data_IF_226899062133
#
_entry.id   IF_226899062133
#
_cell.length_a   1.000
_cell.length_b   1.000
_cell.length_c   1.000
_cell.angle_alpha   90.00
_cell.angle_beta   90.00
_cell.angle_gamma   90.00
#
_symmetry.space_group_name_H-M   'P 1'
#
loop_
_entity.id
_entity.type
_entity.pdbx_description
1 polymer ?
#
# COMPACT_ATOMS: atom_id res chain seq x y z
N UNK A 1 -24.41 8.39 -2.11
CA UNK A 1 -24.14 9.13 -1.13
C UNK A 1 -22.50 9.21 -1.06
N UNK A 2 -21.94 10.48 -1.76
CA UNK A 2 -21.32 10.92 -1.46
C UNK A 2 -19.69 10.65 0.22
N UNK A 3 -18.88 10.53 -0.21
CA UNK A 3 -17.55 10.58 1.03
C UNK A 3 -16.16 10.92 0.32
N UNK A 4 -16.33 12.08 1.06
CA UNK A 4 -14.93 13.28 0.55
C UNK A 4 -13.66 12.15 1.98
N UNK A 5 -14.32 12.07 2.96
CA UNK A 5 -13.00 11.43 3.93
C UNK A 5 -13.15 9.80 4.52
N UNK A 6 -11.82 9.41 4.08
CA UNK A 6 -11.84 7.71 4.54
C UNK A 6 -10.97 7.47 4.93
N UNK A 7 -10.29 6.44 6.04
CA UNK A 7 -9.59 5.72 6.93
C UNK A 7 -9.14 3.97 6.28
N UNK A 8 -7.77 4.78 5.98
CA UNK A 8 -7.87 2.75 5.60
C UNK A 8 -6.45 2.14 6.07
N UNK A 9 -6.05 1.28 6.48
CA UNK A 9 -4.76 0.65 6.72
C UNK A 9 -4.15 -0.17 5.74
N UNK A 10 -2.62 0.39 5.81
CA UNK A 10 -2.17 -0.39 4.20
C UNK A 10 -1.00 -1.12 5.08
N UNK A 11 -1.30 -2.69 4.37
CA UNK A 11 0.29 -3.22 5.14
C UNK A 11 1.21 -3.59 3.66
N UNK A 12 2.11 -3.89 3.48
CA UNK A 12 3.47 -3.87 2.28
C UNK A 12 3.69 -5.82 2.87
N UNK A 13 4.17 -6.27 1.77
CA UNK A 13 4.28 -7.62 2.13
C UNK A 13 5.65 -7.68 2.90
N UNK A 14 5.64 -8.47 3.54
CA UNK A 14 6.64 -9.16 3.86
C UNK A 14 7.70 -10.12 3.30
N UNK A 15 9.14 -9.95 3.81
CA UNK A 15 9.82 -10.45 2.80
C UNK A 15 9.85 -12.14 2.96
N UNK A 16 10.38 -12.52 2.09
CA UNK A 16 10.59 -14.24 1.94
C UNK A 16 11.68 -14.15 3.03
N UNK A 17 12.15 -15.81 3.48
CA UNK A 17 12.77 -15.99 4.46
C UNK A 17 13.82 -16.69 3.36
N UNK A 18 15.49 -16.36 3.88
CA UNK A 18 16.51 -17.23 3.00
C UNK A 18 16.61 -19.04 3.56
N UNK A 19 16.97 -19.57 2.58
CA UNK A 19 16.90 -20.83 2.52
C UNK A 19 18.53 -21.88 3.20
N UNK A 20 18.18 -22.60 4.32
CA UNK A 20 18.92 -23.01 4.94
C UNK A 20 19.17 -24.81 3.82
N UNK A 21 20.00 -25.24 2.63
CA UNK A 21 19.76 -26.10 2.22
C UNK A 21 21.52 -26.65 1.35
N UNK A 22 21.67 -27.39 1.11
CA UNK A 22 23.19 -28.62 1.39
C UNK A 22 23.08 -29.19 -0.13
N UNK A 23 23.80 -29.08 -1.09
CA UNK A 23 23.91 -29.60 -2.60
C UNK A 23 24.02 -31.31 -2.00
N UNK A 24 23.38 -32.33 -2.19
CA UNK A 24 23.08 -33.68 -1.99
C UNK A 24 23.11 -34.03 -3.32
N UNK A 25 24.42 -34.87 -4.25
CA UNK A 25 23.93 -35.89 -5.55
C UNK A 25 24.70 -36.64 -5.49
N UNK A 26 24.40 -37.85 -6.14
CA UNK A 26 24.86 -39.38 -5.55
C UNK A 26 26.69 -40.12 -5.85
N UNK A 27 26.97 -38.74 -6.27
CA UNK A 27 28.67 -38.59 -6.60
C UNK A 27 29.44 -37.23 -5.67
N UNK A 28 28.03 -36.52 -4.85
CA UNK A 28 28.37 -35.59 -4.24
C UNK A 28 27.72 -35.75 -2.76
N UNK A 29 28.75 -36.36 -1.90
CA UNK A 29 28.04 -36.27 -0.45
C UNK A 29 27.94 -35.58 0.36
N UNK A 30 29.13 -34.55 0.11
CA UNK A 30 29.62 -33.56 0.94
C UNK A 30 28.90 -32.22 0.25
N UNK A 31 28.60 -32.11 -0.48
CA UNK A 31 28.28 -30.61 -1.67
C UNK A 31 28.18 -29.35 -0.31
N UNK A 32 28.17 -28.43 -1.07
CA UNK A 32 28.24 -27.00 -0.50
C UNK A 32 26.93 -26.58 0.18
N UNK A 33 26.91 -25.11 0.32
CA UNK A 33 25.54 -24.68 0.77
C UNK A 33 24.86 -24.20 0.00
N UNK A 34 23.88 -24.38 -0.88
CA UNK A 34 22.69 -24.57 -1.48
C UNK A 34 21.52 -23.78 -1.58
N UNK A 35 21.54 -23.27 -0.22
CA UNK A 35 20.19 -22.17 -0.02
C UNK A 35 19.72 -21.13 -0.79
N UNK A 36 18.64 -20.60 -1.34
CA UNK A 36 18.48 -19.63 -2.02
C UNK A 36 18.08 -18.58 -1.38
N UNK A 37 17.81 -17.27 -1.70
CA UNK A 37 17.38 -16.39 -1.19
C UNK A 37 16.15 -15.93 -1.16
N UNK A 38 15.11 -15.62 0.03
CA UNK A 38 13.64 -15.29 0.19
C UNK A 38 13.48 -13.86 -1.03
N UNK A 39 12.52 -13.92 -1.81
CA UNK A 39 11.72 -12.63 -2.33
C UNK A 39 11.60 -11.68 -1.49
N UNK A 40 11.41 -10.38 -2.64
CA UNK A 40 11.26 -9.30 -1.35
C UNK A 40 9.16 -9.17 -1.53
N UNK A 41 9.38 -9.05 -0.58
CA UNK A 41 7.92 -8.08 -0.41
C UNK A 41 7.13 -7.20 -1.32
N UNK A 42 5.90 -7.17 -1.58
CA UNK A 42 5.05 -6.63 -2.23
C UNK A 42 5.19 -5.10 -1.79
N UNK A 43 4.94 -3.70 -2.89
CA UNK A 43 4.83 -2.68 -2.11
C UNK A 43 3.28 -2.14 -2.62
N UNK A 44 3.20 -0.93 -1.20
CA UNK A 44 1.50 -0.77 -1.74
C UNK A 44 1.79 0.92 -2.17
N UNK A 45 1.34 0.92 -3.70
CA UNK A 45 1.73 2.12 -4.36
C UNK A 45 -0.48 2.77 -4.40
N UNK A 46 -0.39 4.35 -4.54
CA UNK A 46 -1.04 4.75 -4.54
C UNK A 46 -1.13 5.65 -6.36
N UNK A 47 -2.08 5.30 -6.77
CA UNK A 47 -2.36 6.13 -8.39
C UNK A 47 -3.43 7.43 -8.03
N UNK A 48 -3.21 8.52 -8.79
CA UNK A 48 -4.51 8.97 -8.97
C UNK A 48 -5.50 8.47 -10.56
N UNK A 49 -6.70 8.82 -10.11
CA UNK A 49 -7.30 8.78 -11.50
C UNK A 49 -8.86 9.14 -11.54
N UNK A 50 -8.60 10.28 -12.94
CA UNK A 50 -10.11 10.61 -12.73
C UNK A 50 -11.38 9.81 -13.07
N UNK A 51 -11.20 8.49 -13.03
CA UNK A 51 -12.28 7.43 -13.38
C UNK A 51 -13.24 7.51 -11.61
N UNK A 52 -12.72 7.89 -10.77
CA UNK A 52 -13.43 8.06 -9.27
C UNK A 52 -13.24 8.87 -8.93
N UNK A 53 -14.26 9.64 -8.16
CA UNK A 53 -15.08 10.82 -7.80
C UNK A 53 -15.23 10.80 -6.52
N UNK A 54 -15.01 9.71 -5.82
CA UNK A 54 -15.46 9.09 -4.45
C UNK A 54 -14.03 8.65 -3.56
N UNK A 55 -14.68 8.48 -2.37
CA UNK A 55 -13.68 7.48 -1.66
C UNK A 55 -14.42 6.69 -0.91
N UNK A 56 -15.49 6.39 -1.18
CA UNK A 56 -16.78 5.00 -0.48
C UNK A 56 -15.88 3.67 -0.68
N UNK A 57 -15.23 3.52 -1.95
CA UNK A 57 -14.54 2.18 -1.71
C UNK A 57 -13.86 2.17 -0.40
N UNK A 58 -12.98 3.29 -0.31
CA UNK A 58 -12.32 2.82 1.13
C UNK A 58 -12.35 2.46 2.22
N UNK A 59 -14.23 3.09 2.14
CA UNK A 59 -14.87 3.09 3.29
C UNK A 59 -15.60 1.95 3.51
N UNK A 60 -15.57 0.76 2.78
CA UNK A 60 -15.97 -0.56 2.71
C UNK A 60 -15.31 -1.36 2.49
N UNK A 61 -13.56 -1.07 2.53
CA UNK A 61 -12.73 -1.79 2.21
C UNK A 61 -11.71 -1.16 3.01
N UNK A 62 -11.37 -1.08 3.82
CA UNK A 62 -10.50 -0.01 4.93
C UNK A 62 -8.75 -0.56 5.00
N UNK A 63 -8.93 -1.69 4.38
CA UNK A 63 -7.80 -2.92 4.39
C UNK A 63 -6.89 -3.06 3.87
N UNK A 64 -5.83 -2.69 3.42
CA UNK A 64 -5.35 -3.21 2.12
C UNK A 64 -3.92 -3.99 2.04
N UNK A 65 -3.77 -5.27 2.06
CA UNK A 65 -2.28 -5.80 2.16
C UNK A 65 -1.90 -6.13 1.08
N UNK A 66 -0.57 -6.08 0.42
CA UNK A 66 0.28 -6.50 -0.44
C UNK A 66 1.22 -7.93 -0.11
N UNK A 67 1.02 -8.82 -1.62
CA UNK A 67 1.64 -10.03 -1.30
C UNK A 67 3.15 -10.27 -0.81
N UNK A 68 2.85 -11.27 0.50
CA UNK A 68 4.32 -11.39 0.76
C UNK A 68 5.37 -12.18 -0.07
N UNK A 69 6.77 -11.87 0.00
CA UNK A 69 7.91 -12.98 -0.79
C UNK A 69 8.06 -13.94 -0.28
N UNK A 70 8.10 -14.74 -1.10
CA UNK A 70 8.18 -16.42 -1.05
C UNK A 70 9.71 -16.92 -0.28
N UNK A 71 9.34 -17.53 0.56
CA UNK A 71 11.11 -18.24 0.43
C UNK A 71 11.76 -18.71 -0.06
N UNK A 72 13.15 -18.60 0.30
CA UNK A 72 14.33 -19.38 -0.81
C UNK A 72 14.14 -20.93 -0.69
N UNK A 73 14.33 -21.10 -1.59
CA UNK A 73 14.27 -22.88 -2.17
C UNK A 73 15.74 -23.42 -1.87
N UNK A 74 15.97 -25.07 -2.11
CA UNK A 74 16.87 -25.58 -2.11
C UNK A 74 17.78 -25.25 -3.38
N UNK A 75 18.81 -25.41 -3.88
CA UNK A 75 19.65 -25.72 -5.48
C UNK A 75 19.54 -24.07 -5.63
N UNK A 76 19.94 -23.37 -5.10
CA UNK A 76 20.25 -22.13 -4.95
C UNK A 76 18.99 -21.26 -5.57
N UNK A 77 17.96 -21.74 -5.73
CA UNK A 77 16.78 -21.07 -6.09
C UNK A 77 15.89 -20.07 -5.08
N UNK A 78 15.85 -18.56 -5.88
CA UNK A 78 15.50 -17.91 -4.92
C UNK A 78 14.35 -17.64 -5.04
N UNK A 79 13.24 -17.40 -3.87
CA UNK A 79 12.29 -17.22 -3.73
C UNK A 79 11.07 -16.10 -4.56
N UNK A 80 10.03 -16.59 -5.55
CA UNK A 80 9.75 -15.31 -6.30
C UNK A 80 9.18 -13.98 -5.03
N UNK A 81 9.37 -12.81 -5.77
CA UNK A 81 8.86 -11.39 -5.30
C UNK A 81 7.33 -11.30 -5.46
N UNK A 82 7.05 -10.83 -3.98
CA UNK A 82 5.37 -10.67 -3.49
C UNK A 82 4.92 -9.56 -4.45
N UNK A 83 3.83 -9.40 -4.98
CA UNK A 83 2.90 -8.89 -6.01
C UNK A 83 2.75 -7.28 -4.89
N UNK A 84 3.25 -6.40 -5.73
CA UNK A 84 2.65 -5.21 -5.52
C UNK A 84 0.84 -4.69 -5.80
N UNK A 85 0.69 -4.06 -4.49
CA UNK A 85 -1.03 -3.57 -4.72
C UNK A 85 -1.27 -1.79 -5.45
N UNK A 86 -2.02 -1.53 -6.10
CA UNK A 86 -2.28 -0.03 -6.77
C UNK A 86 -3.30 -0.02 -6.13
N UNK A 87 -3.71 0.90 -5.34
CA UNK A 87 -5.28 1.84 -5.32
C UNK A 87 -5.18 3.03 -5.72
N UNK A 88 -6.17 2.69 -6.41
CA UNK A 88 -6.67 4.08 -7.08
C UNK A 88 -7.51 5.08 -6.40
N UNK A 89 -6.96 6.38 -6.06
CA UNK A 89 -7.86 7.25 -5.31
C UNK A 89 -8.21 8.41 -6.70
N UNK A 90 -9.07 9.38 -6.18
CA UNK A 90 -9.25 10.27 -7.08
C UNK A 90 -8.58 11.47 -7.44
N UNK A 91 -8.14 12.19 -8.19
CA UNK A 91 -7.50 13.32 -8.15
C UNK A 91 -8.28 14.12 -7.52
N UNK A 92 -7.63 15.12 -6.73
CA UNK A 92 -7.63 16.27 -5.37
C UNK A 92 -7.74 15.33 -4.56
N UNK A 93 -6.94 14.04 -4.06
CA UNK A 93 -6.94 13.73 -2.96
C UNK A 93 -5.60 13.73 -2.32
N UNK A 94 -5.51 14.04 -0.87
CA UNK A 94 -4.72 14.12 0.03
C UNK A 94 -4.64 13.20 1.29
N UNK A 95 -3.74 12.42 1.16
CA UNK A 95 -3.21 11.71 1.93
C UNK A 95 -2.18 11.64 3.28
N UNK A 96 -3.15 11.71 4.77
CA UNK A 96 -2.28 12.17 5.78
C UNK A 96 -1.99 10.94 6.51
N UNK A 97 -0.84 10.78 7.21
CA UNK A 97 -0.59 9.72 8.18
C UNK A 97 -1.59 10.24 9.75
N UNK A 98 -2.19 9.22 9.81
CA UNK A 98 -3.29 9.44 10.84
C UNK A 98 -2.91 8.92 12.37
N UNK A 99 -1.46 8.93 12.73
CA UNK A 99 -0.70 8.91 13.62
C UNK A 99 -0.44 10.50 14.53
N UNK A 100 0.85 10.76 13.03
CA UNK A 100 1.37 12.21 12.95
C UNK A 100 0.65 13.47 12.87
N UNK A 101 -0.62 13.07 11.70
CA UNK A 101 -1.51 14.30 11.38
C UNK A 101 -0.91 14.78 9.95
N UNK A 102 0.65 14.69 9.65
CA UNK A 102 1.11 14.48 8.85
C UNK A 102 0.70 14.81 6.90
N UNK A 103 0.84 15.60 6.17
CA UNK A 103 0.57 15.48 4.99
C UNK A 103 1.41 14.74 4.13
N UNK A 104 1.27 13.39 3.53
CA UNK A 104 2.36 12.46 3.18
C UNK A 104 2.18 12.46 1.16
N UNK A 105 0.97 13.28 0.83
CA UNK A 105 0.89 13.34 -0.17
C UNK A 105 -0.46 13.99 -0.94
N UNK A 106 -0.24 14.76 -1.89
CA UNK A 106 -1.57 15.83 -2.05
C UNK A 106 -1.20 15.46 -3.80
N UNK A 107 -2.39 14.53 -4.04
CA UNK A 107 -2.63 13.97 -5.54
C UNK A 107 -3.37 14.95 -6.61
N UNK A 108 -2.73 15.95 -6.99
CA UNK A 108 -3.21 17.20 -8.10
C UNK A 108 -3.15 16.81 -9.76
N UNK A 109 -2.67 16.38 -9.95
CA UNK A 109 -2.17 15.67 -11.63
C UNK A 109 -2.93 14.80 -11.70
N UNK A 110 -3.68 13.47 -12.75
CA UNK A 110 -3.65 12.43 -13.05
C UNK A 110 -2.80 11.44 -13.32
N UNK A 111 -2.88 10.38 -12.89
CA UNK A 111 -1.94 9.10 -12.85
C UNK A 111 -0.63 9.34 -12.26
N UNK A 112 -0.61 10.12 -11.40
CA UNK A 112 0.60 10.35 -10.25
C UNK A 112 0.58 9.26 -9.53
N UNK A 113 1.78 8.70 -9.50
CA UNK A 113 1.90 7.60 -8.48
C UNK A 113 3.00 7.50 -7.71
N UNK A 114 2.77 7.20 -5.99
CA UNK A 114 3.20 7.01 -5.04
C UNK A 114 3.99 5.93 -4.35
N UNK A 115 4.21 5.64 -3.89
CA UNK A 115 4.65 4.19 -2.99
C UNK A 115 4.41 4.90 -1.68
N UNK A 116 3.26 4.39 -0.73
CA UNK A 116 3.08 4.86 0.29
C UNK A 116 3.56 3.77 1.38
N UNK A 117 3.41 2.56 1.25
CA UNK A 117 4.26 1.44 2.42
C UNK A 117 5.21 0.46 1.75
N UNK A 118 6.48 0.50 1.79
CA UNK A 118 7.53 -0.36 0.84
C UNK A 118 7.56 -2.12 1.60
N UNK A 119 7.84 -3.24 0.43
CA UNK A 119 8.05 -4.24 0.98
C UNK A 119 9.25 -4.60 1.89
N UNK A 120 9.32 -5.83 2.40
CA UNK A 120 9.93 -6.38 3.19
C UNK A 120 10.98 -6.81 2.29
N UNK A 121 12.53 -6.45 2.61
CA UNK A 121 13.52 -7.05 2.14
C UNK A 121 13.44 -8.88 2.30
N UNK A 122 13.64 -9.67 1.10
CA UNK A 122 13.72 -10.50 1.11
C UNK A 122 15.26 -11.02 2.29
N UNK A 123 15.06 -12.49 3.04
CA UNK A 123 16.33 -12.52 3.80
C UNK A 123 17.42 -13.87 2.80
N UNK A 124 18.77 -13.39 2.78
CA UNK A 124 19.47 -14.52 2.35
C UNK A 124 19.72 -15.89 2.83
N UNK A 125 19.88 -16.17 1.69
CA UNK A 125 20.52 -17.78 1.84
C UNK A 125 21.51 -18.16 2.47
N UNK A 126 21.78 -19.48 2.81
CA UNK A 126 23.48 -19.83 3.59
C UNK A 126 24.31 -19.72 2.70
N UNK A 127 24.17 -20.14 1.47
CA UNK A 127 25.08 -19.78 0.55
C UNK A 127 25.93 -18.72 0.41
N UNK A 128 25.86 -17.36 0.90
CA UNK A 128 26.36 -16.30 1.15
C UNK A 128 27.03 -15.79 2.77
N UNK A 129 26.89 -16.74 3.13
CA UNK A 129 27.95 -17.15 4.43
C UNK A 129 28.51 -18.03 4.24
N UNK A 130 29.07 -18.78 3.18
CA UNK A 130 30.21 -18.97 2.77
C UNK A 130 32.01 -18.45 2.81
N UNK A 131 32.18 -19.26 4.26
CA UNK A 131 33.39 -18.24 3.53
C UNK A 131 34.74 -19.71 3.63
N UNK A 132 35.96 -19.19 3.19
CA UNK A 132 36.95 -20.06 3.32
C UNK A 132 37.15 -21.13 4.20
N UNK A 133 37.05 -20.31 5.72
CA UNK A 133 37.43 -21.27 6.97
C UNK A 133 35.85 -21.66 7.18
N UNK A 134 34.64 -21.11 6.83
CA UNK A 134 33.22 -21.72 7.17
C UNK A 134 32.56 -22.24 5.98
N UNK A 135 32.79 -23.48 5.38
CA UNK A 135 32.41 -23.80 3.72
C UNK A 135 30.60 -24.43 4.11
N UNK A 136 30.50 -24.76 5.23
CA UNK A 136 28.92 -24.97 5.70
C UNK A 136 28.55 -24.37 6.49
N UNK A 137 28.14 -23.65 6.55
CA UNK A 137 27.17 -22.56 6.90
C UNK A 137 25.86 -22.78 7.36
N UNK A 138 25.37 -22.73 8.23
CA UNK A 138 23.78 -23.17 8.65
C UNK A 138 23.03 -21.72 9.12
N UNK A 139 23.58 -20.86 8.65
CA UNK A 139 23.05 -19.70 9.13
C UNK A 139 22.31 -19.51 7.90
N UNK A 140 21.18 -18.62 7.88
CA UNK A 140 20.12 -17.82 6.53
C UNK A 140 19.39 -16.81 7.32
N UNK A 141 19.25 -15.33 6.85
CA UNK A 141 18.96 -14.64 7.30
C UNK A 141 16.99 -14.88 7.03
N UNK A 142 16.26 -13.94 8.27
CA UNK A 142 14.76 -14.22 8.03
C UNK A 142 14.36 -12.79 7.21
N UNK A 143 13.37 -13.38 5.97
CA UNK A 143 12.87 -11.96 5.74
C UNK A 143 12.86 -10.74 6.48
N UNK A 144 12.49 -9.41 6.25
CA UNK A 144 12.19 -8.34 6.86
C UNK A 144 10.59 -8.20 7.08
N UNK A 145 9.76 -7.68 7.89
CA UNK A 145 8.58 -7.21 8.08
C UNK A 145 8.44 -6.22 7.08
N UNK A 146 7.07 -6.52 6.18
CA UNK A 146 7.02 -4.75 5.30
C UNK A 146 6.50 -3.74 6.28
N UNK A 147 6.40 -2.96 5.88
CA UNK A 147 5.89 -1.18 6.53
C UNK A 147 4.30 -1.72 6.35
N UNK A 148 3.89 -1.03 7.33
CA UNK A 148 2.67 -1.29 7.82
C UNK A 148 1.84 0.68 8.41
N UNK A 149 0.64 1.12 7.86
CA UNK A 149 0.86 2.84 7.61
C UNK A 149 -0.61 2.73 8.09
N UNK A 150 -1.18 3.96 8.89
CA UNK A 150 -2.89 4.41 8.83
C UNK A 150 -2.81 5.10 8.15
N UNK A 151 -3.45 5.52 7.10
CA UNK A 151 -3.73 6.74 5.99
C UNK A 151 -5.25 7.41 6.55
N UNK A 152 -5.10 8.77 6.75
CA UNK A 152 -6.78 9.33 6.14
C UNK A 152 -6.14 10.03 4.75
N UNK A 153 -7.53 9.87 4.33
CA UNK A 153 -7.56 10.11 3.08
C UNK A 153 -8.45 11.49 3.10
N UNK A 154 -8.25 12.51 2.31
CA UNK A 154 -9.54 13.87 2.33
C UNK A 154 -9.28 13.65 0.41
N UNK A 155 -10.70 13.88 0.15
CA UNK A 155 -10.77 14.27 -1.42
C UNK A 155 -11.27 16.31 -1.15
N UNK A 156 -10.59 17.08 -1.70
CA UNK A 156 -11.05 18.18 -2.12
C UNK A 156 -11.58 18.42 -2.65
N UNK A 157 -13.01 18.52 -2.74
CA UNK A 157 -13.64 19.10 -3.89
C UNK A 157 -14.06 20.68 -4.50
N UNK A 158 -13.65 20.98 -5.50
CA UNK A 158 -13.95 21.89 -6.28
C UNK A 158 -15.29 22.08 -6.56
N UNK A 159 -16.04 22.70 -6.05
CA UNK A 159 -17.49 23.18 -6.10
C UNK A 159 -17.57 23.97 -7.93
N UNK A 160 -18.11 23.09 -8.24
CA UNK A 160 -18.37 23.56 -10.41
C UNK A 160 -19.02 24.71 -10.33
N UNK A 161 -20.25 25.12 -9.04
CA UNK A 161 -21.04 26.13 -9.56
C UNK A 161 -21.03 26.22 -7.73
N UNK A 162 -21.19 27.62 -7.87
CA UNK A 162 -21.11 28.47 -6.41
C UNK A 162 -23.20 29.61 -6.57
N UNK A 163 -24.22 28.74 -5.46
CA UNK A 163 -25.39 29.82 -5.64
C UNK A 163 -24.91 30.88 -4.68
N UNK A 164 -24.98 32.22 -5.31
CA UNK A 164 -24.79 33.19 -4.00
C UNK A 164 -25.88 34.38 -4.34
N UNK A 165 -26.48 35.07 -3.52
CA UNK A 165 -28.18 35.22 -3.31
C UNK A 165 -28.45 35.70 -1.92
N UNK A 166 -29.17 37.07 -1.75
CA UNK A 166 -30.30 37.28 -0.12
C UNK A 166 -30.26 36.50 0.34
N UNK A 167 -30.37 36.47 2.01
CA UNK A 167 -30.92 35.48 2.73
C UNK A 167 -32.63 35.25 2.21
N UNK A 168 -33.00 34.11 2.44
CA UNK A 168 -34.07 33.50 2.10
C UNK A 168 -34.64 33.38 0.72
N UNK A 169 -33.99 33.76 -0.18
CA UNK A 169 -33.82 33.82 -1.68
C UNK A 169 -34.62 32.49 -2.02
N UNK A 170 -34.21 31.22 -1.66
CA UNK A 170 -34.67 30.23 -1.86
C UNK A 170 -33.49 28.86 -2.07
N UNK A 171 -32.56 29.36 -1.84
CA UNK A 171 -31.35 28.96 -2.16
C UNK A 171 -31.15 26.89 -2.15
N UNK A 172 -31.33 27.24 -0.49
CA UNK A 172 -31.00 25.48 0.22
C UNK A 172 -32.65 25.08 -0.76
N UNK A 173 -33.83 25.42 -0.28
CA UNK A 173 -34.95 24.38 -0.98
C UNK A 173 -34.53 24.38 -2.95
N UNK A 174 -33.89 25.21 -3.51
CA UNK A 174 -33.22 24.76 -4.74
C UNK A 174 -32.50 23.71 -4.59
N UNK A 175 -31.34 23.74 -3.88
CA UNK A 175 -30.28 22.80 -3.78
C UNK A 175 -30.83 21.42 -3.31
N UNK A 176 -31.93 21.45 -2.54
CA UNK A 176 -32.66 20.34 -1.68
C UNK A 176 -33.65 19.52 -3.08
N UNK A 177 -33.83 20.54 -4.25
CA UNK A 177 -34.83 19.41 -5.25
C UNK A 177 -34.16 19.03 -5.75
N UNK A 178 -32.67 19.72 -6.33
CA UNK A 178 -31.75 19.37 -7.71
C UNK A 178 -31.16 18.13 -7.40
N UNK A 179 -30.82 17.90 -5.70
CA UNK A 179 -29.76 17.35 -5.29
C UNK A 179 -30.41 16.63 -4.26
N UNK A 180 -29.33 15.07 -3.59
CA UNK A 180 -29.75 14.24 -2.67
C UNK A 180 -29.11 15.26 -1.54
N UNK A 181 -28.46 16.28 -1.75
CA UNK A 181 -27.84 16.73 -1.11
C UNK A 181 -28.75 17.51 0.38
N UNK A 182 -28.39 17.65 1.80
CA UNK A 182 -29.18 17.93 2.90
C UNK A 182 -28.52 18.89 3.37
N UNK A 183 -28.70 20.29 2.71
CA UNK A 183 -27.88 21.32 3.36
C UNK A 183 -28.95 22.26 4.77
N UNK A 184 -27.95 22.42 5.68
CA UNK A 184 -28.44 23.10 6.50
C UNK A 184 -29.33 24.12 6.20
N UNK A 185 -30.82 24.39 6.34
CA UNK A 185 -31.58 25.94 6.40
C UNK A 185 -31.47 26.10 7.96
N UNK A 186 -31.15 26.92 8.05
CA UNK A 186 -30.58 28.13 9.33
C UNK A 186 -31.07 29.21 8.90
N UNK A 187 -32.29 29.58 9.57
CA UNK A 187 -32.44 30.96 9.23
C UNK A 187 -31.42 31.94 10.09
N UNK A 188 -30.65 32.53 10.14
CA UNK A 188 -29.93 33.45 10.43
C UNK A 188 -30.54 35.09 10.50
N UNK A 189 -30.95 35.67 11.22
CA UNK A 189 -31.00 36.74 11.37
C UNK A 189 -30.31 37.99 10.82
#
# INVERSE_FOLDING_TARGET
MFIDEAKIRVKAGDGGNGCMAFRREKFVPRGGPSGGDGGRGGDVLMVSSQRHNTLIHFRYNPEHKAQRGEHGLGSNCSGLDGRSITLQVPVGTSVYDQETGELIHDFQEPDEEVIVAKGGRGGRGNQHFATSTHQAPREHELGRTGEERHFRLELKLLADVGLVGYPNAGKSTLISRISAARPKIADYP
#
